data_IF_586855715584
#
_entry.id   IF_586855715584
#
_cell.length_a   1.000
_cell.length_b   1.000
_cell.length_c   1.000
_cell.angle_alpha   90.00
_cell.angle_beta   90.00
_cell.angle_gamma   90.00
#
_symmetry.space_group_name_H-M   'P 1'
#
loop_
_entity.id
_entity.type
_entity.pdbx_description
1 polymer ?
#
# COMPACT_ATOMS: atom_id res chain seq x y z
N UNK A 1 12.46 60.59 8.36
CA UNK A 1 12.47 59.07 7.92
C UNK A 1 13.48 57.83 7.35
N UNK A 2 14.13 57.83 7.89
CA UNK A 2 15.77 57.06 6.97
C UNK A 2 14.74 56.02 6.19
N UNK A 3 14.95 56.04 4.91
CA UNK A 3 14.61 54.73 4.20
C UNK A 3 15.67 53.51 4.05
N UNK A 4 15.49 52.79 4.79
CA UNK A 4 17.23 51.68 4.36
C UNK A 4 16.25 50.88 3.38
N UNK A 5 17.66 51.30 2.35
CA UNK A 5 17.26 50.42 1.19
C UNK A 5 18.01 48.85 1.63
N UNK A 6 17.48 48.24 1.19
CA UNK A 6 18.11 46.94 0.96
C UNK A 6 19.32 46.45 -0.09
N UNK A 7 20.28 46.53 0.72
CA UNK A 7 21.73 45.81 0.42
C UNK A 7 21.43 44.99 -1.05
N UNK A 8 22.01 45.26 -2.31
CA UNK A 8 22.25 44.15 -3.38
C UNK A 8 22.72 42.88 -3.09
N UNK A 9 23.58 42.80 -2.12
CA UNK A 9 23.73 41.10 -1.82
C UNK A 9 22.75 40.79 -1.10
N UNK A 10 22.41 41.65 0.11
CA UNK A 10 21.04 41.07 0.54
C UNK A 10 19.49 40.47 -0.52
N UNK A 11 19.39 40.99 -1.23
CA UNK A 11 19.02 40.97 -2.20
C UNK A 11 19.35 39.43 -2.82
N UNK A 12 20.23 39.23 -3.10
CA UNK A 12 20.78 37.89 -3.48
C UNK A 12 20.73 36.88 -2.87
N UNK A 13 21.19 36.88 -1.93
CA UNK A 13 20.81 35.63 -0.87
C UNK A 13 19.14 35.31 -0.69
N UNK A 14 18.46 36.48 -0.57
CA UNK A 14 17.06 36.25 -0.40
C UNK A 14 16.80 35.33 -1.79
N UNK A 15 17.18 35.44 -2.84
CA UNK A 15 16.77 35.07 -4.06
C UNK A 15 16.94 33.55 -3.77
N UNK A 16 18.42 33.36 -3.52
CA UNK A 16 19.06 32.14 -3.22
C UNK A 16 18.31 30.87 -2.52
N UNK A 17 18.00 31.48 -1.72
CA UNK A 17 17.59 30.37 -0.67
C UNK A 17 15.96 30.57 -1.35
N UNK A 18 15.21 31.11 -1.36
CA UNK A 18 14.10 30.75 -2.17
C UNK A 18 14.13 29.86 -2.88
N UNK A 19 14.97 30.15 -3.92
CA UNK A 19 15.25 29.04 -5.27
C UNK A 19 15.47 27.51 -4.77
N UNK A 20 16.67 27.58 -3.51
CA UNK A 20 16.70 26.21 -3.18
C UNK A 20 15.44 25.96 -2.14
N UNK A 21 14.40 26.45 -1.39
CA UNK A 21 13.51 26.25 -0.88
C UNK A 21 12.21 25.71 -1.75
N UNK A 22 12.32 26.34 -3.42
CA UNK A 22 11.29 26.06 -4.18
C UNK A 22 11.67 24.38 -4.92
N UNK A 23 12.86 24.72 -5.06
CA UNK A 23 13.17 23.43 -5.61
C UNK A 23 13.17 21.80 -4.62
N UNK A 24 13.47 22.07 -3.56
CA UNK A 24 13.18 21.31 -2.28
C UNK A 24 11.66 20.75 -2.01
N UNK A 25 10.92 21.83 -2.37
CA UNK A 25 9.43 21.60 -2.42
C UNK A 25 8.63 21.01 -4.19
N UNK A 26 9.62 21.21 -4.83
CA UNK A 26 8.80 20.49 -6.48
C UNK A 26 9.43 19.06 -6.16
N UNK A 27 10.52 18.95 -5.92
CA UNK A 27 10.88 17.68 -5.95
C UNK A 27 10.90 16.67 -4.97
N UNK A 28 10.00 16.98 -3.55
CA UNK A 28 9.24 16.00 -2.73
C UNK A 28 8.01 15.70 -3.27
N UNK A 29 7.31 16.30 -4.17
CA UNK A 29 5.93 16.52 -4.66
C UNK A 29 5.99 15.34 -6.19
N UNK A 30 6.97 15.36 -6.36
CA UNK A 30 7.01 14.49 -7.90
C UNK A 30 7.11 13.20 -7.78
N UNK A 31 8.24 12.76 -6.74
CA UNK A 31 8.52 11.42 -6.36
C UNK A 31 6.42 10.55 -5.72
N UNK A 32 5.41 11.20 -5.40
CA UNK A 32 4.55 10.44 -5.45
C UNK A 32 3.63 10.30 -6.57
N UNK A 33 3.83 10.79 -7.69
CA UNK A 33 3.07 10.73 -8.56
C UNK A 33 3.36 9.43 -9.81
N UNK A 34 3.79 9.42 -10.07
CA UNK A 34 4.63 8.69 -10.78
C UNK A 34 4.78 6.53 -10.22
N UNK A 35 4.58 6.52 -9.04
CA UNK A 35 4.42 4.96 -8.71
C UNK A 35 3.31 4.41 -9.16
N UNK A 36 1.63 4.83 -8.71
CA UNK A 36 0.67 4.09 -9.03
C UNK A 36 0.51 3.91 -10.48
N UNK A 37 0.50 4.02 -12.08
CA UNK A 37 0.16 3.58 -12.92
C UNK A 37 1.34 2.42 -13.00
N UNK A 38 2.33 1.95 -12.64
CA UNK A 38 2.60 0.03 -12.76
C UNK A 38 2.67 -0.72 -11.28
N UNK A 39 1.47 -0.28 -10.46
CA UNK A 39 1.19 -0.49 -9.34
C UNK A 39 0.69 -2.22 -9.59
N UNK A 40 1.26 -3.41 -9.09
CA UNK A 40 0.81 -4.69 -9.79
C UNK A 40 0.46 -5.34 -8.05
N UNK A 41 -0.30 -6.31 -7.92
CA UNK A 41 -0.61 -7.15 -7.02
C UNK A 41 1.14 -7.75 -6.64
N UNK A 42 1.83 -7.82 -7.43
CA UNK A 42 3.59 -8.68 -7.19
C UNK A 42 4.17 -7.45 -6.54
N UNK A 43 3.84 -6.23 -7.07
CA UNK A 43 4.80 -5.04 -6.46
C UNK A 43 4.04 -3.89 -5.27
N UNK A 44 2.89 -4.52 -5.59
CA UNK A 44 2.15 -3.40 -4.08
C UNK A 44 2.92 -3.54 -2.81
N UNK A 45 3.19 -4.94 -2.40
CA UNK A 45 4.05 -4.63 -0.99
C UNK A 45 4.78 -3.64 -1.00
N UNK A 46 5.86 -4.08 -2.02
CA UNK A 46 7.32 -3.03 -2.13
C UNK A 46 6.95 -1.69 -2.00
N UNK A 47 5.96 -1.51 -3.10
CA UNK A 47 5.68 -0.14 -3.23
C UNK A 47 5.19 0.54 -2.10
N UNK A 48 4.20 -0.50 -1.17
CA UNK A 48 3.47 0.33 0.04
C UNK A 48 4.53 0.61 1.00
N UNK A 49 6.09 -0.03 1.18
CA UNK A 49 6.87 -0.42 2.16
C UNK A 49 7.76 0.70 1.65
N UNK A 50 7.78 1.25 0.28
CA UNK A 50 8.76 2.59 0.08
C UNK A 50 8.50 3.94 0.97
N UNK A 51 6.89 3.64 1.11
CA UNK A 51 5.75 5.10 1.29
C UNK A 51 6.47 5.32 2.87
N UNK A 52 6.99 6.59 2.95
CA UNK A 52 7.13 7.10 4.55
C UNK A 52 5.39 7.26 5.16
N UNK A 53 5.56 6.60 6.30
CA UNK A 53 4.51 6.36 7.35
C UNK A 53 4.91 6.11 8.71
N UNK A 54 4.14 6.42 9.83
CA UNK A 54 4.68 6.47 11.19
C UNK A 54 3.83 5.17 11.79
N UNK A 55 2.43 4.80 11.94
CA UNK A 55 1.97 4.03 11.86
C UNK A 55 1.63 2.27 11.07
N UNK A 56 0.74 3.08 9.84
CA UNK A 56 0.92 2.37 8.70
C UNK A 56 0.46 2.53 7.55
N UNK A 57 0.60 1.46 6.51
CA UNK A 57 0.22 1.78 5.02
C UNK A 57 -0.65 0.80 4.59
N UNK A 58 -2.36 1.22 4.20
CA UNK A 58 -3.54 0.26 3.82
C UNK A 58 -3.54 0.96 2.15
N UNK A 59 -3.54 -0.32 1.45
CA UNK A 59 -5.17 -0.54 0.94
C UNK A 59 -6.31 -0.91 1.12
N UNK A 60 -7.08 0.12 0.45
CA UNK A 60 -8.26 0.15 0.53
C UNK A 60 -9.20 0.22 -0.74
N UNK A 61 -9.69 -1.10 -0.87
CA UNK A 61 -10.78 -0.93 -2.25
C UNK A 61 -12.31 -1.51 -1.75
N UNK A 62 -12.91 -0.53 -2.71
CA UNK A 62 -14.31 -0.27 -2.26
C UNK A 62 -14.71 -0.23 -3.39
N UNK A 63 -16.50 -0.18 -3.42
CA UNK A 63 -17.29 -0.21 -4.60
C UNK A 63 -17.04 -1.43 -5.64
N UNK A 64 -16.95 -2.53 -5.55
CA UNK A 64 -17.12 -3.83 -6.30
C UNK A 64 -15.32 -3.58 -6.64
N UNK A 65 -14.81 -3.40 -5.96
CA UNK A 65 -12.81 -2.92 -6.38
C UNK A 65 -12.44 -2.14 -7.25
N UNK A 66 -13.42 -1.75 -7.74
CA UNK A 66 -13.23 -0.47 -8.89
C UNK A 66 -12.52 0.49 -8.82
N UNK A 67 -11.97 0.85 -7.51
CA UNK A 67 -11.34 2.12 -7.42
C UNK A 67 -10.89 1.34 -5.59
N UNK A 68 -9.22 1.56 -5.92
CA UNK A 68 -8.29 1.27 -4.31
C UNK A 68 -7.31 2.19 -3.67
N UNK A 69 -7.84 2.84 -2.64
CA UNK A 69 -6.86 4.04 -2.31
C UNK A 69 -6.12 3.50 -1.17
N UNK A 70 -4.83 4.27 -1.42
CA UNK A 70 -3.38 3.86 -0.35
C UNK A 70 -3.90 4.91 0.59
N UNK A 71 -3.93 4.60 1.84
CA UNK A 71 -4.22 5.39 3.04
C UNK A 71 -2.73 5.25 3.90
N UNK A 72 -2.30 6.50 3.96
CA UNK A 72 -0.49 6.60 4.66
C UNK A 72 -1.37 7.30 6.11
N UNK A 73 -0.98 6.16 7.27
CA UNK A 73 -1.30 7.06 8.80
C UNK A 73 -2.83 7.25 8.86
N UNK A 74 -3.89 6.68 7.83
CA UNK A 74 -5.35 6.79 7.94
C UNK A 74 -5.74 8.16 6.80
N UNK A 75 -4.78 8.66 6.31
CA UNK A 75 -4.83 9.63 5.53
C UNK A 75 -4.53 9.28 3.91
N UNK A 76 -6.02 9.26 2.99
CA UNK A 76 -5.75 9.29 1.99
C UNK A 76 -4.69 10.15 0.80
N UNK A 77 -3.67 8.87 0.28
CA UNK A 77 -2.38 9.79 -0.29
C UNK A 77 -3.03 9.28 -2.33
N UNK A 78 -2.92 8.38 -2.71
CA UNK A 78 -3.41 7.92 -3.55
C UNK A 78 -4.21 7.33 -4.44
N UNK A 79 -5.24 7.24 -5.50
CA UNK A 79 -5.89 5.62 -5.84
C UNK A 79 -5.78 5.66 -6.94
N UNK A 80 -5.46 4.24 -7.11
CA UNK A 80 -5.39 3.06 -7.59
C UNK A 80 -6.64 2.60 -8.57
N UNK A 81 -6.77 3.09 -9.88
CA UNK A 81 -7.70 2.91 -10.70
C UNK A 81 -8.01 1.85 -11.24
N UNK A 82 -9.07 0.76 -11.34
CA UNK A 82 -8.80 -0.65 -12.15
C UNK A 82 -7.52 -1.45 -11.71
N UNK A 83 -7.27 -1.03 -10.30
CA UNK A 83 -6.30 -2.29 -9.69
C UNK A 83 -7.04 -3.55 -9.77
N UNK A 84 -8.07 -3.56 -9.18
CA UNK A 84 -8.77 -4.81 -9.24
C UNK A 84 -10.48 -4.83 -9.26
N UNK A 85 -10.74 -6.21 -9.46
CA UNK A 85 -12.32 -6.37 -9.78
C UNK A 85 -12.88 -7.19 -8.76
N UNK A 86 -14.28 -6.84 -8.59
CA UNK A 86 -15.56 -7.95 -7.92
C UNK A 86 -14.76 -9.80 -8.21
N UNK A 87 -13.81 -9.81 -9.45
CA UNK A 87 -12.99 -11.19 -9.27
C UNK A 87 -12.19 -11.59 -8.40
N UNK A 88 -11.92 -10.82 -7.00
CA UNK A 88 -10.66 -10.57 -6.20
C UNK A 88 -11.61 -11.56 -4.96
N UNK A 89 -10.68 -12.60 -4.58
CA UNK A 89 -11.08 -13.37 -3.51
C UNK A 89 -9.86 -13.60 -2.44
N UNK A 90 -10.07 -13.22 -0.74
CA UNK A 90 -9.22 -12.98 -0.13
C UNK A 90 -9.42 -14.33 0.62
N UNK A 91 -7.95 -15.09 1.00
CA UNK A 91 -8.33 -16.24 1.93
C UNK A 91 -7.34 -16.12 2.65
N UNK A 92 -7.18 -16.87 4.11
CA UNK A 92 -6.32 -16.67 5.45
C UNK A 92 -5.83 -18.43 5.42
N UNK A 93 -5.28 -18.46 5.29
CA UNK A 93 -4.53 -20.16 6.01
C UNK A 93 -4.54 -20.34 7.41
N UNK A 94 -5.22 -20.84 8.03
CA UNK A 94 -5.15 -21.55 9.36
C UNK A 94 -4.47 -22.39 9.31
N UNK A 95 -3.34 -23.11 10.42
CA UNK A 95 -3.01 -24.48 10.61
C UNK A 95 -3.78 -25.66 11.04
N UNK A 96 -5.10 -24.94 12.05
CA UNK A 96 -5.65 -26.11 11.94
C UNK A 96 -7.48 -26.38 11.51
N UNK A 97 -7.14 -25.55 10.16
CA UNK A 97 -8.32 -25.41 9.53
C UNK A 97 -8.21 -25.12 8.06
N UNK A 98 -7.34 -24.54 7.39
CA UNK A 98 -6.95 -24.88 6.72
C UNK A 98 -6.75 -23.66 5.80
N UNK A 99 -6.50 -23.33 4.29
CA UNK A 99 -7.66 -22.54 3.55
C UNK A 99 -8.79 -21.88 4.01
N UNK A 100 -9.61 -20.66 4.48
CA UNK A 100 -10.76 -20.04 4.52
C UNK A 100 -10.60 -19.07 3.89
N UNK A 101 -11.82 -18.51 2.77
CA UNK A 101 -12.03 -16.80 2.55
C UNK A 101 -12.73 -15.84 3.68
N UNK A 102 -11.62 -14.64 3.29
CA UNK A 102 -11.94 -14.03 4.59
C UNK A 102 -12.88 -13.17 4.31
N UNK A 103 -14.16 -12.57 4.59
CA UNK A 103 -14.96 -11.85 4.77
C UNK A 103 -14.30 -10.26 5.05
N UNK A 104 -14.02 -9.42 4.47
CA UNK A 104 -13.86 -8.02 4.92
C UNK A 104 -15.00 -7.69 5.65
N UNK A 105 -14.27 -6.48 7.12
CA UNK A 105 -15.26 -5.72 7.78
C UNK A 105 -15.98 -4.74 7.41
N UNK A 106 -17.19 -4.36 7.59
CA UNK A 106 -17.71 -3.08 6.83
C UNK A 106 -17.03 -1.71 7.59
N UNK A 107 -17.04 -0.94 5.71
CA UNK A 107 -15.61 0.74 6.34
C UNK A 107 -17.36 1.91 6.60
N UNK A 108 -16.76 2.58 7.68
CA UNK A 108 -17.12 3.34 7.77
C UNK A 108 -16.87 4.76 7.34
N UNK A 109 -17.05 5.63 6.11
CA UNK A 109 -16.15 6.65 5.94
C UNK A 109 -16.27 8.05 6.85
N UNK A 110 -15.98 9.44 6.64
CA UNK A 110 -15.55 10.13 7.69
C UNK A 110 -17.54 10.17 8.15
N UNK A 111 -18.17 10.39 7.16
CA UNK A 111 -19.64 11.29 7.23
C UNK A 111 -20.36 10.22 7.81
N UNK A 112 -19.76 8.87 8.62
CA UNK A 112 -20.29 7.39 8.71
C UNK A 112 -21.52 6.78 7.85
N UNK A 113 -21.12 6.65 6.83
CA UNK A 113 -21.75 5.89 5.49
C UNK A 113 -20.76 4.49 5.56
N UNK A 114 -21.77 3.51 5.60
CA UNK A 114 -21.57 2.45 5.42
C UNK A 114 -21.11 1.88 4.03
N UNK A 115 -19.85 1.60 3.43
CA UNK A 115 -19.12 1.05 2.05
C UNK A 115 -18.83 -0.08 2.13
N UNK A 116 -18.98 -1.10 1.14
CA UNK A 116 -18.69 -2.55 1.24
C UNK A 116 -16.95 -2.69 0.60
N UNK A 117 -16.32 -3.31 1.78
CA UNK A 117 -14.79 -3.49 1.44
C UNK A 117 -15.30 -4.67 0.77
N UNK A 118 -14.25 -4.50 -0.57
CA UNK A 118 -13.92 -5.81 -1.38
C UNK A 118 -12.80 -6.63 -1.48
N UNK A 119 -11.65 -5.96 -0.78
CA UNK A 119 -10.47 -6.04 -0.12
C UNK A 119 -9.60 -5.00 0.26
N UNK A 120 -8.62 -5.15 1.18
CA UNK A 120 -8.16 -4.66 2.01
C UNK A 120 -6.97 -5.06 2.63
N UNK A 121 -5.48 -4.73 2.57
CA UNK A 121 -4.15 -4.65 2.84
C UNK A 121 -3.50 -3.99 3.71
N UNK A 122 -3.11 -4.01 4.91
CA UNK A 122 -2.11 -3.16 5.91
C UNK A 122 -1.27 -3.68 6.07
N UNK A 123 -0.44 -2.85 6.35
CA UNK A 123 1.54 -3.14 6.38
C UNK A 123 1.90 -2.02 7.79
N UNK A 124 1.99 -2.68 8.76
CA UNK A 124 1.91 -1.70 10.27
C UNK A 124 3.45 -1.01 9.85
N UNK A 125 3.72 -0.36 10.80
CA UNK A 125 5.24 0.33 11.28
C UNK A 125 6.35 -0.20 11.14
N UNK A 126 6.72 -1.37 11.45
CA UNK A 126 7.34 -2.38 11.52
C UNK A 126 7.59 -3.14 10.36
N UNK A 127 6.94 -2.90 8.97
CA UNK A 127 6.57 -3.35 7.70
C UNK A 127 6.44 -4.84 7.46
N UNK A 128 5.57 -4.93 8.51
CA UNK A 128 4.93 -6.43 9.07
C UNK A 128 3.74 -6.10 7.89
N UNK A 129 2.96 -6.94 7.03
CA UNK A 129 1.99 -7.26 6.24
C UNK A 129 0.97 -8.05 6.99
N UNK A 130 0.10 -8.30 6.41
CA UNK A 130 -1.19 -9.05 6.84
C UNK A 130 -0.61 -10.39 6.32
N UNK A 131 -0.96 -11.09 6.48
CA UNK A 131 -1.06 -12.53 6.16
C UNK A 131 -2.05 -12.71 5.09
N UNK A 132 -1.90 -12.74 3.70
CA UNK A 132 -3.75 -13.02 2.69
C UNK A 132 -2.80 -13.64 1.95
N UNK A 133 -3.13 -14.92 1.24
CA UNK A 133 -3.61 -14.84 0.18
C UNK A 133 -4.68 -14.36 -0.92
N UNK A 134 -4.48 -13.77 -2.18
CA UNK A 134 -5.18 -13.10 -2.74
C UNK A 134 -5.29 -13.68 -4.03
N UNK A 135 -6.70 -14.70 -4.85
CA UNK A 135 -7.07 -14.83 -5.89
C UNK A 135 -7.42 -13.75 -6.81
N UNK A 136 -6.77 -13.32 -7.51
CA UNK A 136 -7.58 -12.84 -8.67
C UNK A 136 -7.05 -13.38 -10.25
N UNK A 137 -7.96 -13.25 -11.24
CA UNK A 137 -7.31 -13.15 -12.50
C UNK A 137 -6.92 -14.79 -12.98
N UNK A 138 -7.27 -15.93 -12.18
CA UNK A 138 -6.72 -17.15 -12.36
C UNK A 138 -5.48 -17.49 -11.86
N UNK A 139 -4.95 -16.25 -10.93
CA UNK A 139 -3.59 -16.25 -10.24
C UNK A 139 -3.89 -16.05 -8.91
N UNK A 140 -2.88 -16.77 -7.78
CA UNK A 140 -3.24 -16.65 -6.52
C UNK A 140 -1.84 -15.93 -5.89
N UNK A 141 -1.90 -15.48 -5.02
CA UNK A 141 -0.64 -14.06 -4.60
C UNK A 141 -0.71 -14.38 -2.86
N UNK A 142 0.59 -14.70 -2.85
CA UNK A 142 0.74 -14.83 -1.00
C UNK A 142 1.47 -13.26 -0.90
N UNK A 143 0.78 -13.01 0.07
CA UNK A 143 1.42 -11.80 0.71
C UNK A 143 1.41 -12.31 2.22
N UNK A 144 2.65 -12.85 2.32
CA UNK A 144 3.64 -13.27 3.47
C UNK A 144 4.11 -12.25 4.17
N UNK A 145 3.79 -12.51 5.95
CA UNK A 145 3.71 -10.95 6.57
C UNK A 145 5.31 -10.61 6.45
N UNK A 146 6.13 -11.08 6.67
CA UNK A 146 7.78 -10.54 6.34
C UNK A 146 8.19 -10.09 5.01
N UNK A 147 9.26 -9.66 5.07
CA UNK A 147 9.97 -8.71 4.08
C UNK A 147 10.32 -9.74 3.00
N UNK A 148 9.69 -10.86 2.39
CA UNK A 148 9.44 -11.68 1.64
C UNK A 148 8.83 -10.90 0.28
N UNK A 149 9.06 -10.63 -0.75
CA UNK A 149 8.49 -10.28 -2.22
C UNK A 149 6.92 -11.53 -2.14
N UNK A 150 6.18 -10.95 -2.78
CA UNK A 150 5.21 -11.56 -2.89
C UNK A 150 5.38 -12.91 -3.77
N UNK A 151 4.74 -14.11 -3.23
CA UNK A 151 5.07 -15.30 -4.68
C UNK A 151 3.54 -14.97 -5.12
N UNK A 152 3.51 -15.59 -6.44
CA UNK A 152 2.35 -15.74 -7.06
C UNK A 152 2.50 -17.54 -7.76
N UNK A 153 1.35 -18.21 -7.42
CA UNK A 153 0.84 -19.43 -7.99
C UNK A 153 -0.16 -19.76 -8.86
N UNK A 154 -0.06 -20.24 -9.47
CA UNK A 154 -1.03 -21.25 -10.32
C UNK A 154 -2.81 -21.69 -10.23
N UNK A 155 -2.50 -21.58 -8.32
CA UNK A 155 -3.99 -22.23 -7.25
C UNK A 155 -3.71 -21.63 -6.38
N UNK A 156 -4.88 -22.25 -5.39
CA UNK A 156 -4.92 -21.92 -3.77
C UNK A 156 -3.82 -22.71 -3.21
N UNK A 157 -4.30 -24.61 -4.32
CA UNK A 157 -3.99 -25.79 -3.45
C UNK A 157 -2.33 -25.53 -3.55
N UNK A 158 -1.74 -25.05 -4.59
CA UNK A 158 -0.55 -24.87 -4.79
C UNK A 158 0.18 -23.75 -3.80
N UNK A 159 -0.64 -22.74 -3.56
CA UNK A 159 0.04 -21.93 -2.29
C UNK A 159 -0.25 -22.52 -0.94
N UNK A 160 -1.28 -23.39 -0.60
CA UNK A 160 -1.11 -23.93 0.63
C UNK A 160 -0.11 -24.84 0.69
N UNK A 161 -0.02 -26.12 -0.15
CA UNK A 161 0.96 -27.00 -0.99
C UNK A 161 2.68 -26.39 -0.63
N UNK A 162 2.28 -25.49 -0.46
CA UNK A 162 3.77 -24.57 0.27
C UNK A 162 3.99 -24.21 0.97
N UNK A 163 3.21 -23.81 1.83
CA UNK A 163 2.86 -22.98 2.82
C UNK A 163 3.05 -24.39 3.73
N UNK A 164 2.70 -25.65 3.92
CA UNK A 164 2.80 -27.03 4.48
C UNK A 164 4.11 -27.67 4.77
N UNK A 165 4.86 -27.49 3.32
CA UNK A 165 6.13 -27.48 3.13
C UNK A 165 7.17 -27.01 4.04
N UNK A 166 7.00 -25.33 4.32
CA UNK A 166 7.56 -24.63 4.87
C UNK A 166 7.05 -24.91 6.58
N UNK A 167 6.15 -25.08 6.84
CA UNK A 167 5.89 -25.40 8.14
C UNK A 167 6.86 -27.02 8.82
N UNK A 168 6.53 -28.30 7.76
CA UNK A 168 7.11 -29.04 8.01
C UNK A 168 8.56 -28.72 8.19
N UNK A 169 9.50 -27.86 7.58
CA UNK A 169 11.09 -27.42 7.44
C UNK A 169 11.32 -27.16 9.23
N UNK A 170 10.60 -26.20 9.42
CA UNK A 170 10.36 -25.57 10.90
C UNK A 170 10.34 -26.68 11.90
N UNK A 171 9.77 -27.46 11.70
CA UNK A 171 9.72 -28.49 12.87
C UNK A 171 10.66 -29.55 12.91
N UNK A 172 11.16 -29.65 12.32
CA UNK A 172 12.08 -30.25 12.45
C UNK A 172 13.66 -29.88 12.66
#
# INVERSE_FOLDING_TARGET
MKRAAFSLIELMIVVMIMGVVYSLSINGLQRSAKGAENVTLMNLKNYMLSLEYEKNVRLLCLDECESCDILVDGVKQETLEKFLDKSVKTYRYEFLQGVHEVKHELYFNQENVEEDVCFSYSIDKQGVGEQVLVEYKKAVYDFTPYFSSTIKYASIQEAVNAREKLIQEVQK
#
